data_IF_567560158676
#
_entry.id   IF_567560158676
#
_cell.length_a   1.000
_cell.length_b   1.000
_cell.length_c   1.000
_cell.angle_alpha   90.00
_cell.angle_beta   90.00
_cell.angle_gamma   90.00
#
_symmetry.space_group_name_H-M   'P 1'
#
loop_
_entity.id
_entity.type
_entity.pdbx_description
1 polymer ?
#
# COMPACT_ATOMS: atom_id res chain seq x y z
N UNK A 1 -14.56 1.06 -1.88
CA UNK A 1 -13.22 0.38 -1.81
C UNK A 1 -14.18 -0.50 -2.20
N UNK A 2 -12.58 -1.39 -2.71
CA UNK A 2 -13.53 -3.14 -3.68
C UNK A 2 -12.52 -4.39 -2.71
N UNK A 3 -13.32 -5.32 -2.91
CA UNK A 3 -13.05 -6.59 -2.54
C UNK A 3 -11.20 -6.53 -2.62
N UNK A 4 -10.54 -6.15 -3.71
CA UNK A 4 -9.27 -6.31 -3.88
C UNK A 4 -8.29 -5.52 -2.44
N UNK A 5 -9.08 -3.86 -2.43
CA UNK A 5 -8.54 -3.47 -0.94
C UNK A 5 -8.79 -3.79 -0.19
N UNK A 6 -9.78 -4.37 0.24
CA UNK A 6 -10.17 -5.09 1.40
C UNK A 6 -9.16 -6.08 2.06
N UNK A 7 -8.77 -6.56 1.13
CA UNK A 7 -7.90 -8.27 1.36
C UNK A 7 -6.36 -7.74 1.57
N UNK A 8 -5.93 -6.56 0.32
CA UNK A 8 -4.63 -5.58 1.15
C UNK A 8 -4.68 -5.29 2.62
N UNK A 9 -5.88 -4.33 2.62
CA UNK A 9 -6.33 -4.10 4.23
C UNK A 9 -6.09 -5.14 5.72
N UNK A 10 -6.66 -6.17 5.16
CA UNK A 10 -6.59 -7.41 6.05
C UNK A 10 -5.39 -8.19 5.84
N UNK A 11 -4.78 -8.18 4.97
CA UNK A 11 -3.05 -8.88 4.91
C UNK A 11 -2.31 -7.88 5.61
N UNK A 12 -2.27 -6.34 5.43
CA UNK A 12 -1.63 -5.41 6.50
C UNK A 12 -1.96 -5.73 7.69
N UNK A 13 -2.58 -5.77 8.65
CA UNK A 13 -3.30 -5.54 9.60
C UNK A 13 -2.85 -7.41 10.05
N UNK A 14 -3.40 -8.03 9.26
CA UNK A 14 -2.97 -9.52 9.66
C UNK A 14 -1.45 -9.41 10.24
N UNK A 15 -0.58 -8.79 9.13
CA UNK A 15 1.03 -8.90 9.54
C UNK A 15 1.58 -7.95 10.95
N UNK A 16 0.53 -7.82 11.20
CA UNK A 16 0.44 -6.86 13.10
C UNK A 16 1.91 -6.10 12.76
N UNK A 17 2.47 -5.52 11.90
CA UNK A 17 3.74 -4.21 12.04
C UNK A 17 2.98 -3.61 13.15
N UNK A 18 3.96 -3.54 14.14
CA UNK A 18 4.08 -2.50 15.22
C UNK A 18 4.04 -1.31 14.77
N UNK A 19 2.83 -0.12 15.47
CA UNK A 19 2.95 1.49 15.17
C UNK A 19 2.33 1.60 13.45
N UNK A 20 1.99 0.94 13.06
CA UNK A 20 1.55 1.00 11.55
C UNK A 20 0.06 0.87 11.66
N UNK A 21 -1.00 2.11 11.00
CA UNK A 21 -1.92 2.09 11.25
C UNK A 21 -2.53 1.91 9.73
N UNK A 22 -3.42 1.07 9.48
CA UNK A 22 -3.47 0.66 7.92
C UNK A 22 -5.30 1.31 7.61
N UNK A 23 -5.66 2.08 6.86
CA UNK A 23 -6.46 2.52 6.82
C UNK A 23 -7.41 2.59 5.20
N UNK A 24 -8.48 2.57 5.26
CA UNK A 24 -8.99 2.64 3.62
C UNK A 24 -9.57 4.54 3.47
N UNK A 25 -9.13 4.75 2.29
CA UNK A 25 -9.34 6.24 1.99
C UNK A 25 -9.67 6.25 0.41
N UNK A 26 -10.98 6.06 0.34
CA UNK A 26 -11.42 6.48 -0.76
C UNK A 26 -11.64 4.63 -1.34
N UNK A 27 -10.72 5.22 -2.58
CA UNK A 27 -10.17 4.00 -3.53
C UNK A 27 -8.57 3.81 -3.27
N UNK A 28 -8.37 4.39 -2.26
CA UNK A 28 -6.86 4.38 -1.55
C UNK A 28 -6.60 3.17 -0.27
N UNK A 29 -5.41 2.75 -0.20
CA UNK A 29 -5.03 2.00 1.04
C UNK A 29 -4.32 3.14 1.77
N UNK A 30 -4.60 3.58 2.82
CA UNK A 30 -3.41 4.56 3.91
C UNK A 30 -2.44 4.01 4.73
N UNK A 31 -1.55 4.06 4.24
CA UNK A 31 -0.79 3.18 5.81
C UNK A 31 0.40 4.40 6.58
N UNK A 32 -0.43 4.59 7.63
CA UNK A 32 0.82 5.48 8.34
C UNK A 32 1.78 4.92 9.13
N UNK A 33 2.41 5.19 8.86
CA UNK A 33 4.07 4.59 9.82
C UNK A 33 4.72 5.67 11.03
N UNK A 34 5.51 5.17 11.64
CA UNK A 34 6.26 5.67 12.59
C UNK A 34 6.77 6.79 12.08
N UNK A 35 6.80 8.10 13.14
CA UNK A 35 7.19 9.55 12.42
C UNK A 35 9.12 9.62 12.07
N UNK A 36 9.53 8.76 12.46
CA UNK A 36 10.93 8.12 12.78
C UNK A 36 11.77 7.26 11.13
N UNK A 37 10.60 6.75 10.83
CA UNK A 37 10.33 6.05 9.62
C UNK A 37 11.37 6.56 8.36
N UNK A 38 12.53 6.20 7.31
CA UNK A 38 12.44 6.60 6.06
C UNK A 38 11.44 6.68 5.02
N UNK A 39 10.89 7.26 4.51
CA UNK A 39 9.85 6.77 3.71
C UNK A 39 10.95 6.30 2.80
N UNK A 40 11.98 7.15 2.10
CA UNK A 40 12.78 6.56 1.09
C UNK A 40 12.71 4.83 1.02
N UNK A 41 13.23 4.98 2.24
CA UNK A 41 14.00 3.37 2.16
C UNK A 41 12.64 2.48 2.09
N UNK A 42 12.04 2.35 2.92
CA UNK A 42 10.17 1.96 3.05
C UNK A 42 9.65 2.02 1.14
N UNK A 43 9.77 2.92 0.31
CA UNK A 43 9.25 3.12 -0.62
C UNK A 43 10.65 2.12 -1.42
N UNK A 44 11.79 1.64 -1.55
CA UNK A 44 12.10 1.57 -1.89
C UNK A 44 11.88 -0.10 -2.05
N UNK A 45 11.97 -0.77 -0.66
CA UNK A 45 11.50 -2.36 -0.34
C UNK A 45 10.13 -2.40 -0.54
N UNK A 46 9.20 -1.59 -0.49
CA UNK A 46 7.81 -1.74 -0.86
C UNK A 46 7.19 -2.66 -1.31
N UNK A 47 7.74 -2.46 -3.08
CA UNK A 47 7.45 -3.57 -3.91
C UNK A 47 7.22 -4.95 -3.80
N UNK A 48 9.08 -5.32 -3.61
CA UNK A 48 9.10 -6.40 -2.72
C UNK A 48 8.08 -7.50 -1.99
N UNK A 49 7.81 -6.53 -0.65
CA UNK A 49 7.08 -6.73 0.36
C UNK A 49 5.52 -7.01 0.06
N UNK A 50 5.27 -6.30 -1.02
CA UNK A 50 3.98 -6.54 -1.77
C UNK A 50 3.94 -7.76 -2.79
N UNK A 51 5.38 -7.73 -3.48
CA UNK A 51 5.27 -9.07 -4.39
C UNK A 51 4.85 -10.27 -3.34
N UNK A 52 5.90 -10.37 -2.45
CA UNK A 52 5.85 -11.62 -1.35
C UNK A 52 4.35 -11.70 -1.01
N UNK A 53 3.72 -10.83 -0.13
CA UNK A 53 2.07 -10.58 -0.10
C UNK A 53 1.38 -10.71 -0.76
N UNK A 54 1.40 -10.67 -2.03
CA UNK A 54 0.57 -10.61 -3.45
C UNK A 54 0.09 -12.37 -3.67
N UNK A 55 1.10 -13.50 -3.44
CA UNK A 55 0.63 -14.71 -3.37
C UNK A 55 0.23 -15.33 -3.35
N UNK A 56 -0.34 -14.85 -1.60
CA UNK A 56 -1.85 -15.38 -0.95
C UNK A 56 -3.10 -14.23 -1.01
N UNK A 57 -2.88 -14.08 -2.35
CA UNK A 57 -4.37 -13.03 -2.60
C UNK A 57 -4.71 -13.96 -4.31
N UNK A 58 -6.04 -14.30 -3.73
CA UNK A 58 -6.52 -15.00 -5.15
C UNK A 58 -7.24 -14.88 -5.57
N UNK A 59 -8.37 -13.86 -5.06
CA UNK A 59 -9.32 -12.66 -5.93
C UNK A 59 -8.66 -11.89 -6.89
N UNK A 60 -9.61 -11.62 -7.97
CA UNK A 60 -8.82 -10.66 -9.12
C UNK A 60 -8.65 -9.67 -8.56
N UNK A 61 -7.57 -9.59 -9.40
CA UNK A 61 -6.31 -8.19 -9.26
C UNK A 61 -7.53 -6.87 -9.64
N UNK A 62 -7.02 -5.58 -8.77
CA UNK A 62 -7.51 -4.55 -9.08
C UNK A 62 -6.46 -3.78 -9.07
N UNK A 63 -6.57 -2.27 -9.56
CA UNK A 63 -5.66 -0.88 -9.17
C UNK A 63 -6.08 -1.10 -7.69
N UNK A 64 -4.83 -0.77 -7.01
CA UNK A 64 -4.87 -0.41 -5.63
C UNK A 64 -3.67 0.74 -5.74
N UNK A 65 -4.13 2.18 -4.77
CA UNK A 65 -3.23 3.01 -4.92
C UNK A 65 -2.69 2.63 -3.09
N UNK A 66 -1.58 2.28 -2.74
CA UNK A 66 -0.79 2.82 -1.34
C UNK A 66 -0.16 4.08 -1.01
N UNK A 67 -1.13 4.69 -0.08
CA UNK A 67 -0.63 5.98 0.53
C UNK A 67 0.23 5.95 1.61
N UNK A 68 1.64 6.16 1.70
CA UNK A 68 2.61 5.86 2.69
C UNK A 68 2.79 7.31 3.31
N UNK A 69 2.51 7.46 4.76
CA UNK A 69 2.97 8.38 5.18
C UNK A 69 3.30 8.72 6.58
N UNK A 70 4.26 9.46 7.04
CA UNK A 70 5.08 9.04 8.66
C UNK A 70 4.57 10.27 9.69
N UNK A 71 3.47 11.07 8.44
CA UNK A 71 3.10 12.70 9.30
C UNK A 71 4.28 13.90 9.07
N UNK A 72 5.19 13.40 8.32
CA UNK A 72 6.00 14.57 7.42
C UNK A 72 6.11 14.34 6.47
N UNK A 73 6.02 13.25 5.53
CA UNK A 73 6.59 13.36 4.18
C UNK A 73 5.33 11.83 3.62
N UNK A 74 5.35 12.17 2.79
CA UNK A 74 4.82 11.47 1.84
C UNK A 74 4.79 10.96 0.85
N UNK A 75 4.02 9.42 0.44
CA UNK A 75 5.06 8.83 -0.75
C UNK A 75 3.96 7.74 -1.13
N UNK A 76 3.63 7.13 -2.33
CA UNK A 76 2.71 6.39 -3.01
C UNK A 76 3.09 5.62 -3.74
N UNK A 77 2.58 4.18 -3.80
CA UNK A 77 3.35 3.01 -4.85
C UNK A 77 1.40 2.47 -5.47
N UNK A 78 1.43 2.25 -6.80
CA UNK A 78 -0.06 1.72 -7.20
C UNK A 78 0.75 0.40 -7.69
N UNK A 79 -0.06 -0.39 -7.22
CA UNK A 79 -0.06 -1.84 -7.90
C UNK A 79 -1.20 -2.29 -8.63
N UNK A 80 -0.99 -2.72 -9.82
CA UNK A 80 -1.80 -2.94 -10.83
C UNK A 80 -2.13 -1.48 -11.47
N UNK A 81 -0.71 -0.84 -12.15
CA UNK A 81 -1.26 0.35 -13.03
C UNK A 81 -2.28 0.46 -14.58
N UNK A 82 -3.15 1.44 -14.17
CA UNK A 82 -3.57 1.80 -15.52
C UNK A 82 -3.05 2.21 -16.48
N UNK A 83 -3.59 2.52 -17.49
CA UNK A 83 -2.53 3.38 -18.59
C UNK A 83 -2.59 4.84 -18.32
N UNK A 84 -3.62 5.28 -17.57
CA UNK A 84 -3.62 6.14 -17.16
C UNK A 84 -2.57 7.01 -16.03
N UNK A 85 -2.46 5.90 -15.23
CA UNK A 85 -1.02 6.45 -13.82
C UNK A 85 0.15 5.78 -14.48
N UNK A 86 -0.10 4.97 -15.76
CA UNK A 86 1.78 4.73 -16.30
C UNK A 86 2.28 6.49 -17.12
N UNK A 87 1.01 7.22 -17.97
CA UNK A 87 1.30 8.18 -18.32
C UNK A 87 1.11 9.41 -17.68
N UNK A 88 1.39 9.59 -15.95
CA UNK A 88 1.41 10.55 -15.87
C UNK A 88 2.99 10.24 -14.75
N UNK A 89 3.80 11.25 -15.94
CA UNK A 89 5.43 11.19 -15.54
C UNK A 89 5.28 12.95 -15.36
#
# INVERSE_FOLDING_TARGET
MNAYQEKWIEMFRGANIPDWQIKSRGEDVEIKVPEHTDLKVLRDNFPETVAAMSLDITIPKQRVRFVLHNGKTDTEYILNPTENDLNKA
#
